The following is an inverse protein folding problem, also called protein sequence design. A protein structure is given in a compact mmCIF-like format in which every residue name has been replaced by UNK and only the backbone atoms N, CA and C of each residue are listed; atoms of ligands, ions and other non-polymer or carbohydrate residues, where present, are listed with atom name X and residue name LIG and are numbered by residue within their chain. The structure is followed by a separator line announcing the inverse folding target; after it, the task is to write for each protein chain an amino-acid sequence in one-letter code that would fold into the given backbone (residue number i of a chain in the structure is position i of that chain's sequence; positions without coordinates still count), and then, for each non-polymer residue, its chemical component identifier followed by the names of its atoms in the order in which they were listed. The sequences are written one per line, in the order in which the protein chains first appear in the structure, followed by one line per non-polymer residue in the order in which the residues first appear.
data_IF_030108992289
#
_entry.id   IF_030108992289
#
_cell.length_a   1.000
_cell.length_b   1.000
_cell.length_c   1.000
_cell.angle_alpha   90.00
_cell.angle_beta   90.00
_cell.angle_gamma   90.00
#
_symmetry.space_group_name_H-M   'P 1'
#
loop_
_entity.id
_entity.type
_entity.pdbx_description
1 polymer ?
#
# COMPACT_ATOMS: atom_id res chain seq x y z
N UNK A 1 11.70 10.71 23.40
CA UNK A 1 12.51 9.54 22.30
C UNK A 1 11.13 8.11 21.76
N UNK A 2 11.37 8.59 20.49
CA UNK A 2 10.73 7.92 19.34
C UNK A 2 11.22 6.29 19.40
N UNK A 3 11.43 6.00 20.41
CA UNK A 3 11.17 4.24 20.97
C UNK A 3 10.41 3.04 20.55
N UNK A 4 8.93 3.64 20.60
CA UNK A 4 8.10 2.31 20.51
C UNK A 4 7.39 2.39 19.61
N UNK A 5 7.05 2.98 18.94
CA UNK A 5 6.11 2.87 17.26
C UNK A 5 6.21 1.39 16.22
N UNK A 6 7.62 0.98 16.40
CA UNK A 6 8.09 0.47 15.11
C UNK A 6 8.39 -1.00 15.77
N UNK A 7 9.04 -0.86 17.03
CA UNK A 7 9.30 -2.29 17.90
C UNK A 7 8.16 -3.26 18.15
N UNK A 8 7.44 -2.59 18.16
CA UNK A 8 5.98 -3.37 18.66
C UNK A 8 4.71 -3.58 16.99
N UNK A 9 5.58 -2.85 16.24
CA UNK A 9 4.90 -3.10 14.67
C UNK A 9 5.82 -4.30 14.20
N UNK A 10 6.04 -5.41 15.02
CA UNK A 10 6.22 -6.88 13.63
C UNK A 10 5.41 -7.63 13.11
N UNK A 11 4.12 -6.38 12.88
CA UNK A 11 3.25 -7.18 11.50
C UNK A 11 3.67 -7.15 10.51
N UNK A 12 3.99 -8.33 9.75
CA UNK A 12 4.31 -8.62 8.69
C UNK A 12 3.53 -7.33 7.74
N UNK A 13 4.31 -6.98 6.55
CA UNK A 13 2.93 -6.65 5.57
C UNK A 13 2.86 -7.38 4.62
N UNK A 14 1.67 -6.94 4.03
CA UNK A 14 1.34 -7.55 2.67
C UNK A 14 1.18 -6.92 1.50
N UNK A 15 1.98 -7.53 0.32
CA UNK A 15 1.80 -6.73 -0.79
C UNK A 15 1.68 -7.71 -2.00
N UNK A 16 0.78 -7.38 -2.86
CA UNK A 16 0.81 -8.51 -4.10
C UNK A 16 1.98 -8.18 -5.09
N UNK A 17 1.64 -9.30 -5.95
CA UNK A 17 2.93 -9.13 -6.86
C UNK A 17 2.58 -8.24 -8.33
N UNK A 18 1.42 -7.78 -7.93
CA UNK A 18 0.94 -6.96 -9.08
C UNK A 18 -0.43 -5.65 -8.62
N UNK A 19 -0.36 -4.85 -8.86
CA UNK A 19 -1.65 -3.39 -8.99
C UNK A 19 -2.06 -2.89 -10.24
N UNK A 20 -2.90 -2.64 -10.15
CA UNK A 20 -3.61 -1.73 -11.21
C UNK A 20 -4.35 -0.74 -10.75
N UNK A 21 -4.37 0.60 -11.79
CA UNK A 21 -4.68 2.14 -11.66
C UNK A 21 -6.47 1.45 -12.15
N UNK A 22 -7.11 1.73 -10.85
CA UNK A 22 -8.82 1.63 -11.80
C UNK A 22 -9.74 2.89 -11.69
N UNK A 23 -10.83 3.75 -12.24
CA UNK A 23 -10.86 4.70 -12.18
C UNK A 23 -12.72 4.12 -11.67
N UNK A 24 -13.22 4.76 -10.82
CA UNK A 24 -14.56 4.64 -9.81
C UNK A 24 -15.48 5.53 -11.07
N UNK A 25 -16.98 5.43 -10.69
CA UNK A 25 -17.73 5.79 -11.50
C UNK A 25 -17.78 7.73 -10.97
N UNK A 26 -17.38 7.96 -9.91
CA UNK A 26 -17.46 9.21 -9.63
C UNK A 26 -15.85 10.15 -10.36
N UNK A 27 -15.56 9.50 -11.00
CA UNK A 27 -14.06 9.53 -11.81
C UNK A 27 -13.26 9.70 -11.06
N UNK A 28 -12.92 9.01 -9.60
CA UNK A 28 -12.13 9.22 -8.92
C UNK A 28 -11.36 7.57 -9.26
N UNK A 29 -9.42 7.61 -9.05
CA UNK A 29 -9.04 6.87 -9.84
C UNK A 29 -7.78 5.94 -8.07
N UNK A 30 -8.31 5.24 -8.16
CA UNK A 30 -7.50 4.35 -6.83
C UNK A 30 -6.58 2.99 -7.59
N UNK A 31 -5.87 2.54 -6.34
CA UNK A 31 -5.06 1.54 -7.13
C UNK A 31 -5.43 0.34 -5.98
N UNK A 32 -5.73 -1.13 -6.76
CA UNK A 32 -6.05 -2.07 -6.28
C UNK A 32 -5.08 -3.26 -6.32
N UNK A 33 -4.93 -4.11 -6.09
CA UNK A 33 -4.34 -5.50 -6.76
C UNK A 33 -4.83 -6.10 -8.16
N UNK A 34 -4.43 -6.32 -8.89
CA UNK A 34 -4.73 -6.59 -10.09
C UNK A 34 -5.62 -8.38 -9.89
N UNK A 35 -6.22 -8.07 -11.07
CA UNK A 35 -7.14 -9.77 -11.13
C UNK A 35 -6.35 -10.67 -10.77
N UNK A 36 -6.19 -11.44 -9.70
CA UNK A 36 -5.78 -13.09 -9.55
C UNK A 36 -3.93 -12.51 -8.59
N UNK A 37 -3.72 -11.24 -8.63
CA UNK A 37 -2.84 -10.90 -7.82
C UNK A 37 -2.48 -12.19 -6.64
N UNK A 38 -1.45 -12.49 -6.24
CA UNK A 38 -1.27 -13.42 -5.43
C UNK A 38 -0.04 -12.49 -4.22
N UNK A 39 -0.45 -12.52 -3.17
CA UNK A 39 -0.08 -12.27 -1.87
C UNK A 39 1.50 -12.70 -1.69
N UNK A 40 2.33 -11.61 -1.40
CA UNK A 40 3.55 -12.11 -0.50
C UNK A 40 3.31 -11.05 0.78
N UNK A 41 4.09 -11.97 1.60
CA UNK A 41 4.13 -11.05 2.74
C UNK A 41 5.85 -11.06 3.42
N UNK A 42 6.09 -9.55 3.80
CA UNK A 42 7.47 -9.36 4.26
C UNK A 42 7.50 -8.64 5.25
N UNK A 43 8.69 -8.29 6.24
CA UNK A 43 9.17 -7.35 6.90
C UNK A 43 9.81 -6.41 6.47
N UNK A 44 8.63 -5.16 6.71
CA UNK A 44 9.22 -3.68 6.10
C UNK A 44 10.56 -3.68 6.92
N UNK A 45 10.78 -3.90 8.20
CA UNK A 45 12.03 -3.06 8.63
C UNK A 45 12.99 -3.42 8.23
N UNK A 46 13.32 -4.34 7.16
CA UNK A 46 14.34 -5.09 6.50
C UNK A 46 14.41 -3.68 5.06
N UNK A 47 13.27 -2.95 4.76
CA UNK A 47 13.74 -2.62 3.67
C UNK A 47 13.02 -0.99 4.21
N UNK A 48 13.05 -0.30 5.10
CA UNK A 48 12.68 1.00 6.10
C UNK A 48 13.40 1.69 5.23
N UNK A 49 14.85 1.75 5.04
CA UNK A 49 15.83 2.79 4.16
C UNK A 49 15.18 3.13 2.81
N UNK A 50 14.67 2.05 1.85
CA UNK A 50 14.18 2.07 0.80
C UNK A 50 13.17 2.95 0.67
N UNK A 51 12.08 2.37 1.88
CA UNK A 51 10.68 2.38 1.45
C UNK A 51 10.90 4.23 1.77
N UNK A 52 11.35 4.83 2.78
CA UNK A 52 11.35 5.99 3.34
C UNK A 52 12.17 6.90 2.21
N UNK A 53 13.02 6.44 1.31
CA UNK A 53 13.13 7.04 0.13
C UNK A 53 12.60 7.15 -1.44
N UNK A 54 12.24 5.95 -1.51
CA UNK A 54 11.29 5.91 -2.64
C UNK A 54 9.91 6.97 -2.55
N UNK A 55 8.96 6.70 -1.01
CA UNK A 55 8.45 7.67 -0.80
C UNK A 55 8.86 9.17 -0.84
N UNK A 56 9.84 9.15 -0.36
CA UNK A 56 10.26 11.38 -0.66
C UNK A 56 10.50 11.27 -2.35
N UNK A 57 11.26 9.94 -3.03
CA UNK A 57 11.10 10.36 -4.45
C UNK A 57 9.78 10.56 -4.99
N UNK A 58 8.66 9.73 -4.77
CA UNK A 58 7.53 10.23 -5.31
C UNK A 58 7.22 11.70 -5.04
N UNK A 59 7.16 12.23 -3.99
CA UNK A 59 7.12 13.46 -3.21
C UNK A 59 7.52 14.44 -4.31
N UNK A 60 8.83 14.11 -4.21
CA UNK A 60 9.66 15.46 -4.83
C UNK A 60 9.44 15.58 -6.62
N UNK A 61 8.83 14.58 -7.16
CA UNK A 61 8.03 14.23 -8.87
C UNK A 61 6.89 14.85 -8.34
N UNK A 62 5.96 14.82 -7.68
CA UNK A 62 5.06 15.02 -6.90
C UNK A 62 5.03 17.46 -6.66
N UNK A 63 6.17 17.55 -5.95
CA UNK A 63 6.36 18.68 -6.01
C UNK A 63 6.99 19.47 -7.22
N UNK A 64 7.77 19.05 -7.99
CA UNK A 64 8.17 19.25 -8.91
C UNK A 64 7.64 19.26 -10.38
N UNK A 65 5.94 19.04 -10.15
CA UNK A 65 4.76 18.81 -11.06
C UNK A 65 5.34 18.43 -11.95
N UNK A 66 5.55 17.47 -12.30
CA UNK A 66 6.46 16.38 -13.31
C UNK A 66 5.13 16.06 -13.83
N UNK A 67 5.50 15.37 -15.04
CA UNK A 67 4.23 15.18 -16.24
C UNK A 67 3.24 14.04 -15.22
N UNK A 68 1.73 14.28 -15.01
CA UNK A 68 1.36 12.74 -14.60
C UNK A 68 1.78 11.56 -14.77
N UNK A 69 2.24 10.47 -15.77
CA UNK A 69 2.58 9.69 -16.01
C UNK A 69 3.76 9.32 -15.29
N UNK A 70 4.78 10.25 -15.30
CA UNK A 70 5.58 9.88 -14.39
C UNK A 70 5.67 9.77 -13.03
N UNK A 71 4.78 10.38 -12.75
CA UNK A 71 4.49 10.64 -10.90
C UNK A 71 3.60 9.41 -10.95
N UNK A 72 2.37 8.75 -11.57
CA UNK A 72 2.09 7.43 -11.77
C UNK A 72 2.68 6.47 -11.62
N UNK A 73 3.52 6.31 -13.15
CA UNK A 73 4.41 5.15 -13.11
C UNK A 73 5.42 4.89 -11.54
N UNK A 74 5.89 6.00 -10.90
CA UNK A 74 6.25 6.10 -9.80
C UNK A 74 5.28 5.18 -8.62
N UNK A 75 4.72 6.27 -8.36
CA UNK A 75 3.11 5.80 -7.59
C UNK A 75 3.38 3.84 -7.73
N UNK A 76 2.98 3.80 -9.06
CA UNK A 76 2.72 2.28 -9.50
C UNK A 76 3.88 1.26 -8.97
N UNK A 77 5.76 1.89 -9.11
CA UNK A 77 6.47 1.14 -8.87
C UNK A 77 6.61 1.02 -7.09
N UNK A 78 6.01 1.65 -6.23
CA UNK A 78 6.00 2.44 -5.12
C UNK A 78 5.77 0.83 -4.74
N UNK A 79 3.70 1.25 -4.92
CA UNK A 79 2.93 -0.04 -4.16
C UNK A 79 3.04 -1.41 -5.03
N UNK A 80 4.13 -1.37 -6.10
CA UNK A 80 4.32 -2.87 -6.11
C UNK A 80 5.49 -3.24 -5.36
N UNK A 81 6.48 -2.82 -5.02
CA UNK A 81 7.45 -2.85 -3.95
C UNK A 81 7.01 -3.16 -2.87
N UNK A 82 6.25 -2.35 -2.38
CA UNK A 82 6.02 -1.74 -0.88
C UNK A 82 4.41 -2.28 -0.25
N UNK A 83 3.76 -2.55 -1.07
CA UNK A 83 2.47 -2.78 -0.83
C UNK A 83 1.21 -1.47 -0.39
N UNK A 84 0.38 -1.20 -0.36
CA UNK A 84 -0.57 0.00 0.34
C UNK A 84 0.18 0.36 1.86
N UNK A 85 1.11 -0.03 2.20
CA UNK A 85 2.06 0.59 3.24
C UNK A 85 1.33 0.17 4.64
N UNK A 86 1.03 -0.91 4.67
CA UNK A 86 -0.09 -1.97 5.90
C UNK A 86 -0.86 -1.73 6.43
N UNK A 87 -1.45 -0.49 5.33
CA UNK A 87 -3.01 -0.24 5.41
C UNK A 87 -3.91 -1.58 5.89
N UNK A 88 -3.34 -2.76 4.87
CA UNK A 88 -3.95 -4.27 5.39
C UNK A 88 -3.43 -5.31 6.49
N UNK A 89 -3.29 -4.95 7.53
CA UNK A 89 -2.43 -5.63 8.60
C UNK A 89 -3.62 -6.60 8.65
N UNK A 90 -4.18 -7.10 8.14
CA UNK A 90 -4.62 -8.69 8.06
C UNK A 90 -5.38 -8.83 6.46
N UNK A 91 -5.00 -10.22 6.12
CA UNK A 91 -5.70 -11.05 5.02
C UNK A 91 -6.84 -10.93 4.52
N UNK A 92 -7.57 -10.00 3.94
CA UNK A 92 -8.46 -10.32 3.54
C UNK A 92 -7.89 -11.43 2.15
N UNK A 93 -8.63 -13.08 2.91
CA UNK A 93 -8.21 -13.90 1.85
C UNK A 93 -8.47 -14.09 0.09
N UNK A 94 -9.32 -12.90 -0.29
CA UNK A 94 -9.97 -12.76 -1.86
C UNK A 94 -9.15 -11.23 -2.09
N UNK A 95 -8.50 -11.32 -3.00
CA UNK A 95 -7.41 -10.15 -3.55
C UNK A 95 -8.93 -9.08 -4.12
N UNK A 96 -9.98 -9.44 -4.43
CA UNK A 96 -11.27 -8.63 -4.53
C UNK A 96 -11.82 -8.11 -3.39
N UNK A 97 -11.11 -7.64 -2.48
CA UNK A 97 -11.82 -7.20 -1.20
C UNK A 97 -12.32 -5.85 -0.96
N UNK A 98 -11.38 -5.42 -2.07
CA UNK A 98 -12.04 -3.61 -2.42
C UNK A 98 -13.33 -3.54 -3.07
N UNK A 99 -14.27 -4.71 -3.94
CA UNK A 99 -15.11 -4.78 -4.23
C UNK A 99 -16.29 -5.19 -3.56
N UNK A 100 -16.13 -5.08 -2.05
CA UNK A 100 -17.05 -6.00 -1.53
C UNK A 100 -17.43 -4.59 -0.36
N UNK A 101 -19.10 -4.41 -0.46
CA UNK A 101 -19.27 -3.26 0.48
C UNK A 101 -19.44 -3.63 1.83
N UNK A 102 -18.86 -4.32 2.56
CA UNK A 102 -18.63 -4.27 3.55
C UNK A 102 -17.28 -5.92 3.80
N UNK A 103 -15.99 -4.63 4.38
CA UNK A 103 -15.09 -6.16 4.81
C UNK A 103 -15.00 -6.25 6.08
N UNK A 104 -15.11 -7.77 6.73
CA UNK A 104 -14.55 -7.90 8.38
C UNK A 104 -12.93 -8.05 8.51
N UNK A 105 -12.90 -6.75 8.91
CA UNK A 105 -11.39 -6.61 9.58
C UNK A 105 -11.47 -7.22 10.79
N UNK A 106 -10.83 -8.54 10.85
CA UNK A 106 -10.54 -9.29 12.07
C UNK A 106 -9.35 -8.23 12.93
N UNK A 107 -10.38 -7.89 14.45
CA UNK A 107 -9.58 -6.92 15.38
C UNK A 107 -8.46 -6.26 15.38
N UNK A 108 -8.86 -4.97 14.21
CA UNK A 108 -7.72 -4.23 13.80
C UNK A 108 -6.94 -2.96 15.25
N UNK A 109 -6.09 -3.80 15.95
CA UNK A 109 -5.97 -2.59 17.22
C UNK A 109 -5.39 -0.97 16.76
N UNK A 110 -5.30 -0.93 15.72
CA UNK A 110 -4.54 0.47 14.96
C UNK A 110 -6.34 1.32 14.89
N UNK A 111 -7.49 1.07 14.45
CA UNK A 111 -8.45 1.20 14.87
C UNK A 111 -9.57 1.46 15.60
N UNK A 112 -9.57 2.43 16.33
CA UNK A 112 -10.21 2.33 17.72
C UNK A 112 -11.40 2.89 17.26
N UNK A 113 -12.94 2.22 17.69
CA UNK A 113 -14.18 2.65 17.20
C UNK A 113 -14.22 4.11 17.95
#
# INVERSE_FOLDING_TARGET
MMKNLFEQSRSHWVRYDHYELKTAEDGKRYITPGKNARPDVYNPLKEVPGIVLDALNVGMLMMGRKPEAEVEKAVMEFVTRYGLLGLMTALPTTPSFMDYEAVYLPKNHFIKE
#
